data_IF_899368348036
#
_entry.id   IF_899368348036
#
_cell.length_a   1.000
_cell.length_b   1.000
_cell.length_c   1.000
_cell.angle_alpha   90.00
_cell.angle_beta   90.00
_cell.angle_gamma   90.00
#
_symmetry.space_group_name_H-M   'P 1'
#
loop_
_entity.id
_entity.type
_entity.pdbx_description
1 polymer ?
#
# COMPACT_ATOMS: atom_id res chain seq x y z
N UNK A 1 10.33 -9.87 -0.79
CA UNK A 1 9.28 -9.73 -1.77
C UNK A 1 8.63 -10.91 -1.98
N UNK A 2 7.53 -10.47 -2.90
CA UNK A 2 6.54 -11.67 -2.86
C UNK A 2 5.73 -12.14 -1.43
N UNK A 3 5.52 -10.98 -0.76
CA UNK A 3 4.35 -10.98 0.61
C UNK A 3 3.21 -10.92 0.29
N UNK A 4 2.56 -10.58 -0.56
CA UNK A 4 1.49 -9.65 -1.19
C UNK A 4 1.43 -9.93 -2.90
N UNK A 5 0.10 -10.55 -3.57
CA UNK A 5 -0.47 -10.38 -4.81
C UNK A 5 -0.36 -8.91 -5.20
N UNK A 6 -0.27 -8.52 -6.39
CA UNK A 6 -0.90 -7.32 -6.87
C UNK A 6 -2.04 -7.74 -6.68
N UNK A 7 -2.87 -6.67 -6.07
CA UNK A 7 -4.02 -6.51 -6.01
C UNK A 7 -4.34 -4.72 -5.62
N UNK A 8 -5.50 -3.81 -5.44
CA UNK A 8 -6.61 -3.23 -4.85
C UNK A 8 -6.38 -3.51 -3.20
N UNK A 9 -6.29 -4.48 -2.63
CA UNK A 9 -6.53 -4.38 -1.20
C UNK A 9 -5.27 -4.64 -0.49
N UNK A 10 -4.23 -5.16 -1.32
CA UNK A 10 -3.01 -5.90 -0.58
C UNK A 10 -1.96 -4.41 -1.01
N UNK A 11 -2.21 -3.20 -2.21
CA UNK A 11 -2.17 -2.45 -2.44
C UNK A 11 -2.30 -1.28 -1.14
N UNK A 12 -3.53 -0.96 -0.48
CA UNK A 12 -4.24 -0.18 0.16
C UNK A 12 -3.23 -0.97 1.69
N UNK A 13 -3.59 -1.97 1.78
CA UNK A 13 -3.14 -2.52 3.12
C UNK A 13 -1.53 -2.19 3.19
N UNK A 14 -0.90 -2.43 2.40
CA UNK A 14 0.76 -2.06 2.47
C UNK A 14 1.37 -0.71 2.53
N UNK A 15 0.38 0.13 2.37
CA UNK A 15 0.43 1.60 2.04
C UNK A 15 0.08 2.20 3.42
N UNK A 16 -1.17 1.76 4.11
CA UNK A 16 -1.66 1.97 5.45
C UNK A 16 -0.98 1.24 6.50
N UNK A 17 -0.27 -0.01 6.45
CA UNK A 17 0.87 -0.72 7.50
C UNK A 17 1.97 -1.57 6.47
N UNK A 18 3.04 -0.35 6.15
CA UNK A 18 3.85 -1.46 5.77
C UNK A 18 4.44 -3.06 7.12
N UNK A 19 4.84 -1.75 8.06
CA UNK A 19 5.48 -3.21 9.17
C UNK A 19 4.89 -4.13 9.39
N UNK A 20 3.27 -3.96 9.55
CA UNK A 20 2.61 -5.23 9.74
C UNK A 20 2.60 -6.24 8.67
N UNK A 21 2.79 -5.70 7.68
CA UNK A 21 2.92 -6.93 6.43
C UNK A 21 4.44 -7.03 6.10
N UNK A 22 5.33 -5.66 6.39
CA UNK A 22 6.51 -6.59 6.11
C UNK A 22 7.72 -5.91 7.32
N UNK A 23 7.37 -6.66 8.29
CA UNK A 23 9.11 -6.02 9.39
C UNK A 23 10.14 -5.55 8.95
N UNK A 24 10.66 -4.85 9.12
CA UNK A 24 11.63 -3.80 8.51
C UNK A 24 11.56 -3.87 6.98
N UNK A 25 10.26 -3.13 6.92
CA UNK A 25 10.46 -2.83 5.47
C UNK A 25 11.04 -0.99 5.61
N UNK A 26 11.77 -0.30 4.40
CA UNK A 26 11.93 0.81 4.94
C UNK A 26 11.41 1.89 4.70
N UNK A 27 9.64 1.29 4.22
CA UNK A 27 8.88 2.59 3.83
C UNK A 27 8.28 3.13 5.17
N UNK A 28 7.77 4.54 5.33
CA UNK A 28 7.45 4.81 6.57
C UNK A 28 5.57 4.73 6.61
N UNK A 29 4.72 4.61 7.40
CA UNK A 29 3.94 4.71 7.54
C UNK A 29 3.37 6.85 6.86
N UNK A 30 2.81 6.84 5.97
CA UNK A 30 2.44 8.15 5.36
C UNK A 30 0.79 7.85 6.07
N UNK A 31 0.61 9.37 6.52
CA UNK A 31 -0.51 9.51 7.21
C UNK A 31 -1.45 10.53 6.10
N UNK A 32 -2.20 8.94 5.29
CA UNK A 32 -3.03 9.55 4.51
C UNK A 32 -4.25 9.73 5.02
N UNK A 33 -5.43 10.46 4.56
CA UNK A 33 -7.15 10.02 4.77
C UNK A 33 -7.39 8.98 3.98
N UNK A 34 -8.63 8.76 4.02
CA UNK A 34 -9.17 7.21 3.07
C UNK A 34 -9.33 7.76 1.56
N UNK A 35 -9.60 8.78 1.34
CA UNK A 35 -9.73 9.22 -0.19
C UNK A 35 -8.67 9.32 -1.04
N UNK A 36 -7.23 10.29 0.06
CA UNK A 36 -5.93 10.30 -0.22
C UNK A 36 -5.99 8.44 -0.56
N UNK A 37 -5.71 7.61 0.24
CA UNK A 37 -5.28 6.42 0.12
C UNK A 37 -6.26 5.02 -1.06
N UNK A 38 -7.38 5.96 -0.98
CA UNK A 38 -8.05 5.21 -2.40
C UNK A 38 -7.80 5.80 -3.62
N UNK A 39 -7.18 7.35 -3.66
CA UNK A 39 -6.66 7.85 -5.24
C UNK A 39 -5.18 7.48 -5.34
N UNK A 40 -4.23 7.51 -4.59
CA UNK A 40 -3.27 6.52 -4.73
C UNK A 40 -3.54 5.16 -5.62
N UNK A 41 -4.11 4.37 -4.56
CA UNK A 41 -4.23 3.09 -5.18
C UNK A 41 -4.65 2.86 -6.59
N UNK A 42 -5.77 3.91 -6.94
CA UNK A 42 -6.66 3.42 -7.79
C UNK A 42 -5.46 4.31 -9.43
N UNK A 43 -4.78 5.01 -8.70
CA UNK A 43 -3.45 5.47 -9.74
C UNK A 43 -2.18 4.23 -9.84
N UNK A 44 -1.72 3.65 -9.14
CA UNK A 44 -0.85 2.57 -8.87
C UNK A 44 -1.47 1.30 -9.53
N UNK A 45 -2.25 0.90 -9.45
CA UNK A 45 -3.12 0.05 -9.99
C UNK A 45 -3.58 0.12 -11.79
N UNK A 46 -3.27 1.39 -12.31
CA UNK A 46 -3.76 1.90 -13.58
C UNK A 46 -2.05 2.14 -14.24
N UNK A 47 -0.71 1.80 -13.68
CA UNK A 47 0.46 1.72 -13.87
C UNK A 47 1.24 0.14 -14.25
N UNK A 48 0.48 -0.77 -14.53
CA UNK A 48 0.32 -1.44 -15.83
C UNK A 48 1.39 -1.88 -17.03
#
# INVERSE_FOLDING_TARGET
AGTLTMSRGNLAAWIADPQGIKPGAHMPVVGLNGDELNAIVAYLEGLK
#
